data_IF_468033935555
#
_entry.id   IF_468033935555
#
_cell.length_a   1.000
_cell.length_b   1.000
_cell.length_c   1.000
_cell.angle_alpha   90.00
_cell.angle_beta   90.00
_cell.angle_gamma   90.00
#
_symmetry.space_group_name_H-M   'P 1'
#
loop_
_entity.id
_entity.type
_entity.pdbx_description
1 polymer ?
#
# COMPACT_ATOMS: atom_id res chain seq x y z
N UNK A 1 10.69 19.81 33.17
CA UNK A 1 10.66 19.26 32.01
C UNK A 1 11.44 18.97 30.97
N UNK A 2 12.51 17.73 31.23
CA UNK A 2 13.13 17.76 30.35
C UNK A 2 13.05 17.34 28.60
N UNK A 3 13.57 18.47 28.08
CA UNK A 3 13.38 18.18 26.87
C UNK A 3 14.29 17.18 25.98
N UNK A 4 13.60 15.57 26.05
CA UNK A 4 14.49 14.54 25.40
C UNK A 4 14.56 14.89 23.89
N UNK A 5 15.69 15.49 23.64
CA UNK A 5 16.03 15.78 22.49
C UNK A 5 16.78 14.91 21.12
N UNK A 6 17.29 13.97 21.76
CA UNK A 6 17.84 13.14 20.86
C UNK A 6 16.78 11.45 21.02
N UNK A 7 16.58 11.06 19.36
CA UNK A 7 16.44 10.09 18.83
C UNK A 7 16.80 8.12 19.95
N UNK A 8 15.77 7.78 20.70
CA UNK A 8 16.40 6.11 20.90
C UNK A 8 15.86 5.00 20.52
N UNK A 9 16.34 4.08 19.67
CA UNK A 9 16.05 3.32 18.76
C UNK A 9 15.23 2.38 19.85
N UNK A 10 15.70 2.50 21.28
CA UNK A 10 15.30 1.23 22.43
C UNK A 10 13.75 2.19 22.88
N UNK A 11 13.40 3.32 22.95
CA UNK A 11 12.11 3.78 23.66
C UNK A 11 11.78 3.69 22.37
N UNK A 12 12.11 3.62 20.60
CA UNK A 12 11.02 3.85 19.58
C UNK A 12 10.23 2.22 19.57
N UNK A 13 11.32 1.10 19.99
CA UNK A 13 10.88 0.23 19.85
C UNK A 13 10.09 -0.30 20.79
N UNK A 14 10.04 -0.13 21.98
CA UNK A 14 9.00 -0.04 23.56
C UNK A 14 7.92 0.32 22.86
N UNK A 15 7.59 1.72 22.28
CA UNK A 15 6.52 2.21 22.11
C UNK A 15 5.90 1.21 20.99
N UNK A 16 6.35 0.45 19.84
CA UNK A 16 6.35 0.23 19.15
C UNK A 16 5.52 -1.24 19.80
N UNK A 17 5.79 -2.05 20.55
CA UNK A 17 5.70 -3.37 20.83
C UNK A 17 4.60 -3.02 22.06
N UNK A 18 4.53 -1.82 23.11
CA UNK A 18 3.62 -1.80 23.47
C UNK A 18 2.01 -1.26 22.72
N UNK A 19 2.39 -0.28 21.63
CA UNK A 19 0.95 0.06 20.92
C UNK A 19 0.50 -1.21 19.91
N UNK A 20 1.60 -2.36 19.58
CA UNK A 20 0.87 -3.78 18.94
C UNK A 20 0.57 -4.68 19.64
N UNK A 21 0.98 -4.77 21.31
CA UNK A 21 0.45 -5.60 22.11
C UNK A 21 -1.24 -5.06 22.81
N UNK A 22 -1.00 -3.66 22.66
CA UNK A 22 -2.46 -3.10 23.04
C UNK A 22 -3.95 -3.39 22.07
N UNK A 23 -3.66 -3.83 21.05
CA UNK A 23 -4.32 -3.64 20.35
C UNK A 23 -3.91 -5.07 19.29
N UNK A 24 -3.81 -5.86 19.43
CA UNK A 24 -3.64 -7.34 19.16
C UNK A 24 -4.35 -8.06 18.58
N UNK A 25 -5.64 -7.80 19.23
CA UNK A 25 -7.18 -8.58 18.62
C UNK A 25 -7.63 -7.90 17.15
N UNK A 26 -7.09 -6.69 17.23
CA UNK A 26 -7.96 -6.11 16.08
C UNK A 26 -6.67 -6.14 15.16
N UNK A 27 -5.40 -6.26 15.48
CA UNK A 27 -4.16 -6.53 14.12
C UNK A 27 -4.72 -7.90 14.06
N UNK A 28 -4.67 -8.92 14.69
CA UNK A 28 -5.85 -10.46 14.69
C UNK A 28 -7.04 -10.76 13.34
N UNK A 29 -7.75 -9.66 13.97
CA UNK A 29 -8.98 -9.28 13.12
C UNK A 29 -8.87 -9.16 11.68
N UNK A 30 -7.68 -7.87 11.52
CA UNK A 30 -7.62 -7.47 10.24
C UNK A 30 -6.61 -8.77 9.55
N UNK A 31 -5.82 -9.38 9.91
CA UNK A 31 -5.56 -9.96 9.27
C UNK A 31 -6.63 -11.52 9.03
N UNK A 32 -7.38 -11.89 9.59
CA UNK A 32 -8.62 -12.73 8.98
C UNK A 32 -9.19 -12.34 8.42
N UNK A 33 -9.56 -10.86 8.10
CA UNK A 33 -10.06 -9.95 6.76
C UNK A 33 -9.24 -10.20 5.65
N UNK A 34 -8.22 -9.89 6.12
CA UNK A 34 -7.38 -10.00 4.68
C UNK A 34 -7.11 -11.37 4.29
N UNK A 35 -7.00 -12.48 5.29
CA UNK A 35 -7.09 -13.93 4.62
C UNK A 35 -8.03 -14.63 3.98
N UNK A 36 -9.61 -14.02 4.68
CA UNK A 36 -10.80 -14.38 4.07
C UNK A 36 -11.00 -13.54 3.29
N UNK A 37 -10.93 -12.82 2.54
CA UNK A 37 -10.95 -11.77 1.23
C UNK A 37 -9.77 -12.42 0.13
N UNK A 38 -8.45 -12.93 0.47
CA UNK A 38 -7.39 -13.60 -0.68
C UNK A 38 -8.63 -14.94 -0.60
N UNK A 39 -8.77 -15.87 0.31
CA UNK A 39 -9.07 -17.05 0.05
C UNK A 39 -10.80 -17.16 -0.72
N UNK A 40 -11.84 -16.13 -0.89
CA UNK A 40 -12.45 -15.65 -1.44
C UNK A 40 -12.53 -15.59 -2.28
N UNK A 41 -11.54 -14.51 -2.79
CA UNK A 41 -11.40 -14.25 -4.28
C UNK A 41 -10.72 -16.07 -5.38
N UNK A 42 -9.63 -16.40 -4.64
CA UNK A 42 -9.22 -17.84 -4.87
C UNK A 42 -10.01 -18.39 -5.45
N UNK A 43 -11.03 -18.51 -4.36
CA UNK A 43 -12.37 -19.66 -4.96
C UNK A 43 -13.44 -19.32 -5.66
N UNK A 44 -13.85 -18.30 -6.41
CA UNK A 44 -14.88 -17.41 -7.31
C UNK A 44 -13.15 -17.84 -8.89
N UNK A 45 -11.95 -17.57 -8.47
CA UNK A 45 -11.48 -17.79 -9.91
C UNK A 45 -11.01 -19.13 -10.27
N UNK A 46 -11.24 -20.26 -9.27
CA UNK A 46 -10.87 -21.46 -9.14
C UNK A 46 -12.97 -22.22 -10.18
N UNK A 47 -13.73 -21.60 -9.76
CA UNK A 47 -15.04 -21.34 -10.03
C UNK A 47 -14.92 -21.17 -11.24
N UNK A 48 -14.47 -19.67 -11.71
CA UNK A 48 -14.78 -19.47 -13.18
C UNK A 48 -13.99 -19.97 -14.12
N UNK A 49 -12.60 -20.63 -13.85
CA UNK A 49 -11.54 -21.02 -14.44
C UNK A 49 -11.84 -22.57 -15.27
N UNK A 50 -12.27 -22.96 -13.99
CA UNK A 50 -13.23 -24.40 -14.08
C UNK A 50 -14.29 -23.88 -15.12
N UNK A 51 -15.55 -22.82 -15.19
CA UNK A 51 -16.29 -23.08 -16.24
C UNK A 51 -15.85 -22.68 -17.49
N UNK A 52 -14.85 -21.93 -17.91
CA UNK A 52 -14.27 -22.00 -19.23
C UNK A 52 -13.07 -22.79 -19.87
N UNK A 53 -13.11 -23.95 -18.79
CA UNK A 53 -12.42 -25.18 -19.17
C UNK A 53 -10.76 -25.03 -18.95
N UNK A 54 -10.39 -23.57 -18.93
CA UNK A 54 -8.93 -23.26 -18.46
C UNK A 54 -8.40 -23.86 -17.06
N UNK A 55 -8.19 -24.90 -17.16
CA UNK A 55 -7.45 -25.86 -15.80
C UNK A 55 -6.07 -25.65 -15.55
N UNK A 56 -5.48 -24.38 -16.19
CA UNK A 56 -4.08 -24.14 -16.49
C UNK A 56 -3.69 -23.45 -14.94
N UNK A 57 -2.49 -24.20 -14.68
CA UNK A 57 -2.46 -23.30 -12.99
C UNK A 57 -1.66 -21.88 -14.14
N UNK A 58 -1.16 -21.62 -14.93
CA UNK A 58 -0.61 -19.81 -15.29
C UNK A 58 -1.85 -19.35 -14.72
N UNK A 59 -3.08 -19.42 -15.90
CA UNK A 59 -4.07 -18.66 -16.11
C UNK A 59 -4.52 -18.39 -14.36
N UNK A 60 -4.61 -19.50 -13.47
CA UNK A 60 -5.29 -19.20 -11.87
C UNK A 60 -4.41 -18.30 -11.30
N UNK A 61 -2.67 -18.58 -11.31
CA UNK A 61 -2.17 -18.07 -11.00
C UNK A 61 -1.71 -16.44 -11.16
N UNK A 62 -1.89 -16.24 -12.52
CA UNK A 62 -2.26 -14.65 -12.82
C UNK A 62 -3.30 -13.48 -12.32
N UNK A 63 -4.30 -14.42 -12.37
CA UNK A 63 -5.57 -14.12 -11.83
C UNK A 63 -5.36 -13.53 -10.58
N UNK A 64 -5.34 -14.83 -9.82
CA UNK A 64 -5.08 -14.61 -8.51
C UNK A 64 -3.60 -13.47 -8.09
N UNK A 65 -2.48 -13.15 -9.17
CA UNK A 65 -2.08 -12.12 -8.40
C UNK A 65 -2.71 -10.64 -8.24
N UNK A 66 -3.26 -10.84 -9.63
CA UNK A 66 -4.24 -9.41 -9.90
C UNK A 66 -5.26 -9.18 -8.95
N UNK A 67 -5.83 -10.11 -8.44
CA UNK A 67 -7.09 -10.05 -6.80
C UNK A 67 -5.87 -10.16 -6.14
N UNK A 68 -4.56 -10.44 -5.66
CA UNK A 68 -3.90 -10.32 -4.55
C UNK A 68 -3.17 -8.35 -5.02
N UNK A 69 -2.72 -7.97 -5.43
CA UNK A 69 -2.43 -6.94 -6.12
C UNK A 69 -3.10 -5.71 -5.75
N UNK A 70 -4.44 -5.88 -6.04
CA UNK A 70 -6.09 -5.21 -5.72
C UNK A 70 -6.33 -5.16 -4.77
N UNK A 71 -6.28 -6.25 -3.23
CA UNK A 71 -6.71 -6.06 -2.46
C UNK A 71 -5.10 -5.72 -1.22
N UNK A 72 -3.90 -6.06 -1.80
CA UNK A 72 -2.52 -4.94 -1.40
C UNK A 72 -2.70 -3.70 -1.40
N UNK A 73 -3.17 -3.22 -2.55
CA UNK A 73 -3.48 -1.75 -2.73
C UNK A 73 -4.39 -1.54 -2.04
N UNK A 74 -5.56 -1.53 -2.45
CA UNK A 74 -6.80 -1.24 -1.45
C UNK A 74 -6.50 -1.12 -0.05
N UNK A 75 -5.77 -2.12 0.45
CA UNK A 75 -5.84 -2.74 1.70
C UNK A 75 -4.85 -1.87 2.32
N UNK A 76 -3.92 -1.54 2.03
CA UNK A 76 -2.61 -0.15 1.93
C UNK A 76 -2.91 0.86 2.07
N UNK A 77 -3.74 1.22 1.15
CA UNK A 77 -4.56 2.82 0.93
C UNK A 77 -5.27 2.88 2.47
N UNK A 78 -6.13 1.94 2.95
CA UNK A 78 -6.96 1.89 4.14
C UNK A 78 -6.25 1.87 5.12
N UNK A 79 -5.22 1.19 5.05
CA UNK A 79 -4.40 1.26 6.64
C UNK A 79 -3.07 2.80 6.58
N UNK A 80 -2.76 3.27 5.14
CA UNK A 80 -2.45 4.39 5.01
C UNK A 80 -3.30 5.38 6.08
N UNK A 81 -4.34 5.65 5.81
CA UNK A 81 -5.05 6.65 6.54
C UNK A 81 -5.27 6.28 7.67
N UNK A 82 -5.26 5.30 8.45
CA UNK A 82 -5.42 4.65 9.76
C UNK A 82 -4.02 5.25 10.60
N UNK A 83 -2.95 6.06 10.12
CA UNK A 83 -1.82 6.07 10.44
C UNK A 83 -2.23 7.38 11.55
N UNK A 84 -3.05 7.65 11.66
CA UNK A 84 -3.66 9.01 12.82
C UNK A 84 -4.71 9.01 13.30
N UNK A 85 -5.79 8.02 12.88
CA UNK A 85 -6.65 7.67 13.86
C UNK A 85 -6.47 7.68 15.27
N UNK A 86 -5.14 6.81 15.85
CA UNK A 86 -5.28 7.37 17.72
C UNK A 86 -5.24 8.86 18.20
N UNK A 87 -5.07 10.04 17.06
CA UNK A 87 -5.10 11.15 17.27
C UNK A 87 -6.26 11.97 17.28
N UNK A 88 -6.99 11.22 16.23
CA UNK A 88 -8.42 11.98 16.39
C UNK A 88 -9.69 12.09 16.93
N UNK A 89 -9.08 11.02 17.75
CA UNK A 89 -9.93 11.42 19.30
C UNK A 89 -9.29 11.77 20.57
N UNK A 90 -10.45 12.32 21.31
CA UNK A 90 -10.17 13.17 22.73
C UNK A 90 -9.20 12.31 23.81
N UNK A 91 -9.48 10.91 24.18
CA UNK A 91 -9.06 10.04 25.39
C UNK A 91 -7.88 9.37 24.35
N UNK A 92 -7.49 9.10 22.90
CA UNK A 92 -6.53 8.61 22.52
C UNK A 92 -5.42 9.51 22.13
N UNK A 93 -5.60 10.49 21.67
CA UNK A 93 -5.01 11.41 21.26
C UNK A 93 -4.29 12.31 22.88
N UNK A 94 -4.94 12.03 24.44
CA UNK A 94 -4.08 12.36 25.03
C UNK A 94 -3.73 11.01 26.01
N UNK A 95 -3.76 9.75 25.42
CA UNK A 95 -3.13 8.71 25.93
C UNK A 95 -1.40 8.51 25.30
N UNK A 96 -1.66 8.94 24.04
CA UNK A 96 -0.48 8.79 23.18
C UNK A 96 0.35 10.08 23.00
N UNK A 97 -0.05 11.54 23.41
CA UNK A 97 0.66 12.55 23.81
C UNK A 97 1.36 12.29 24.97
N UNK A 98 0.82 11.56 25.97
CA UNK A 98 0.91 12.06 27.39
C UNK A 98 2.29 11.02 27.66
N UNK A 99 2.50 9.58 26.80
CA UNK A 99 4.12 8.80 26.51
C UNK A 99 5.28 9.69 26.58
N UNK A 100 6.09 9.21 27.43
CA UNK A 100 7.61 9.74 27.36
C UNK A 100 7.97 9.09 26.56
N UNK A 101 8.04 10.06 24.80
CA UNK A 101 8.76 9.66 23.87
C UNK A 101 8.74 11.45 23.03
N UNK A 102 9.81 10.77 21.75
CA UNK A 102 9.49 12.36 21.31
C UNK A 102 8.39 12.32 20.16
N UNK A 103 8.07 13.31 19.53
CA UNK A 103 6.84 13.71 18.26
C UNK A 103 7.86 12.70 16.84
N UNK A 104 8.85 12.78 16.91
CA UNK A 104 9.26 11.75 15.64
C UNK A 104 9.03 9.83 15.90
N UNK A 105 9.38 10.01 17.43
CA UNK A 105 9.92 8.61 17.65
C UNK A 105 8.07 8.11 17.49
N UNK A 106 7.15 8.98 18.15
CA UNK A 106 5.76 8.42 18.03
C UNK A 106 4.78 8.23 16.91
N UNK A 107 5.56 9.17 15.88
CA UNK A 107 5.03 9.70 14.47
C UNK A 107 5.90 8.29 13.55
N UNK A 108 6.74 7.87 14.00
CA UNK A 108 7.47 6.86 13.03
C UNK A 108 7.17 5.01 13.45
N UNK A 109 6.97 5.23 15.44
CA UNK A 109 5.90 4.03 15.29
C UNK A 109 4.91 3.61 14.86
N UNK A 110 3.71 4.53 14.38
CA UNK A 110 2.75 4.53 13.83
C UNK A 110 3.12 3.97 12.23
N UNK A 111 4.07 4.80 12.15
CA UNK A 111 3.89 4.92 10.42
C UNK A 111 4.33 3.06 9.96
N UNK A 112 5.17 2.73 11.12
CA UNK A 112 5.78 1.33 10.91
C UNK A 112 4.66 0.17 11.11
N UNK A 113 4.18 0.59 12.44
CA UNK A 113 3.28 -0.48 13.12
C UNK A 113 1.91 -0.77 11.87
N UNK A 114 1.61 0.56 10.90
CA UNK A 114 1.12 0.63 10.29
C UNK A 114 1.14 -0.30 9.01
N UNK A 115 2.38 0.05 8.32
CA UNK A 115 3.11 -0.27 7.02
C UNK A 115 3.45 -1.30 6.94
N UNK A 116 4.90 -1.90 8.04
CA UNK A 116 5.15 -2.72 8.25
C UNK A 116 4.11 -3.68 8.64
N UNK A 117 3.29 -3.78 9.68
CA UNK A 117 2.62 -4.53 10.49
C UNK A 117 1.56 -4.99 9.20
N UNK A 118 0.80 -3.97 8.40
CA UNK A 118 0.04 -4.35 7.22
C UNK A 118 0.80 -5.72 6.42
N UNK A 119 2.03 -5.20 6.00
CA UNK A 119 3.04 -5.83 5.10
C UNK A 119 3.54 -7.12 5.45
N UNK A 120 3.88 -7.29 6.91
CA UNK A 120 3.60 -8.84 7.54
C UNK A 120 2.10 -9.60 7.53
N UNK A 121 0.99 -8.94 7.75
CA UNK A 121 0.09 -9.38 7.82
C UNK A 121 -0.53 -10.01 6.74
N UNK A 122 -0.25 -9.07 5.31
CA UNK A 122 -0.71 -9.58 4.30
C UNK A 122 0.28 -10.83 3.53
N UNK A 123 1.83 -10.44 3.87
CA UNK A 123 2.64 -11.86 3.82
C UNK A 123 1.99 -13.08 4.17
N UNK A 124 1.80 -13.33 5.64
CA UNK A 124 1.12 -14.32 6.12
C UNK A 124 0.14 -15.06 5.65
N UNK A 125 -0.94 -13.84 5.15
CA UNK A 125 -2.04 -14.60 4.66
C UNK A 125 -1.98 -15.02 3.09
N UNK A 126 -1.21 -14.44 2.62
CA UNK A 126 -0.90 -15.10 1.57
C UNK A 126 -0.51 -16.41 1.66
N UNK A 127 0.89 -16.70 2.47
CA UNK A 127 1.34 -17.80 2.99
C UNK A 127 -0.04 -19.37 3.29
N UNK A 128 -0.50 -18.66 4.23
CA UNK A 128 -2.41 -19.36 4.57
C UNK A 128 -2.89 -19.85 3.35
N UNK A 129 -3.23 -18.58 2.33
CA UNK A 129 -4.00 -19.07 1.16
C UNK A 129 -3.11 -19.93 0.01
N UNK A 130 -2.25 -19.71 -0.04
CA UNK A 130 -1.24 -20.64 -0.72
C UNK A 130 -1.24 -22.41 -0.28
N UNK A 131 -1.32 -22.28 0.79
CA UNK A 131 -1.42 -23.57 1.74
C UNK A 131 -2.53 -24.24 1.49
N UNK A 132 -3.38 -23.01 1.74
CA UNK A 132 -5.18 -23.69 1.96
C UNK A 132 -5.49 -23.81 -0.13
N UNK A 133 -4.49 -23.37 -0.86
CA UNK A 133 -4.87 -23.41 -2.78
C UNK A 133 -4.69 -25.40 -3.06
N UNK A 134 -3.79 -25.75 -2.38
CA UNK A 134 -3.40 -27.53 -2.31
C UNK A 134 -4.50 -28.31 -2.10
N UNK A 135 -5.07 -27.69 -0.59
CA UNK A 135 -6.18 -28.54 -0.14
C UNK A 135 -7.56 -27.68 -1.46
N UNK A 136 -8.03 -27.04 -1.89
CA UNK A 136 -8.58 -26.69 -2.77
C UNK A 136 -8.34 -27.21 -4.06
N UNK A 137 -6.80 -27.57 -4.94
CA UNK A 137 -6.98 -28.16 -5.71
C UNK A 137 -7.06 -29.82 -5.78
N UNK A 138 -7.04 -29.85 -4.33
CA UNK A 138 -7.57 -31.47 -4.20
C UNK A 138 -8.72 -31.77 -4.58
N UNK A 139 -9.37 -30.74 -3.93
CA UNK A 139 -11.56 -30.79 -3.97
C UNK A 139 -11.46 -30.65 -5.22
N UNK A 140 -10.74 -29.96 -6.27
CA UNK A 140 -12.09 -29.51 -7.33
C UNK A 140 -10.99 -30.44 -8.11
N UNK A 141 -10.08 -31.09 -8.36
CA UNK A 141 -9.32 -31.92 -9.17
C UNK A 141 -8.55 -31.17 -10.10
N UNK A 142 -7.94 -30.30 -9.31
CA UNK A 142 -6.90 -29.20 -10.10
C UNK A 142 -5.83 -30.32 -10.15
N UNK A 143 -4.99 -30.27 -11.36
CA UNK A 143 -3.62 -30.49 -11.05
C UNK A 143 -2.79 -29.66 -10.89
N UNK A 144 -1.93 -29.39 -9.12
CA UNK A 144 -1.62 -28.45 -8.41
C UNK A 144 0.05 -28.38 -9.00
N UNK A 145 0.69 -27.66 -9.93
CA UNK A 145 1.50 -27.63 -10.19
C UNK A 145 2.34 -26.57 -10.11
N UNK A 146 2.73 -26.48 -8.56
CA UNK A 146 3.82 -25.03 -8.50
C UNK A 146 3.11 -24.53 -7.06
N UNK A 147 3.87 -23.55 -6.84
CA UNK A 147 3.58 -22.73 -5.33
C UNK A 147 2.77 -21.46 -6.33
N UNK A 148 1.62 -20.71 -5.66
CA UNK A 148 0.85 -20.05 -5.33
C UNK A 148 1.34 -18.52 -4.70
N UNK A 149 2.24 -19.28 -3.58
CA UNK A 149 2.91 -17.49 -2.71
C UNK A 149 3.88 -17.76 -3.72
N UNK A 150 5.12 -18.27 -4.02
CA UNK A 150 6.26 -17.91 -4.70
C UNK A 150 5.76 -17.06 -5.91
N UNK A 151 4.96 -17.84 -6.43
CA UNK A 151 4.82 -17.23 -8.33
C UNK A 151 3.96 -15.88 -7.60
N UNK A 152 3.18 -15.68 -6.72
CA UNK A 152 2.82 -14.38 -6.63
C UNK A 152 3.96 -13.03 -6.00
N UNK A 153 5.22 -13.87 -5.06
CA UNK A 153 6.44 -13.16 -4.35
C UNK A 153 6.91 -12.85 -5.92
N UNK A 154 7.01 -14.14 -6.85
CA UNK A 154 7.83 -13.34 -7.89
C UNK A 154 7.42 -12.58 -8.96
N UNK A 155 6.89 -12.39 -8.89
CA UNK A 155 5.79 -11.26 -9.77
C UNK A 155 5.84 -10.05 -8.89
N UNK A 156 5.61 -9.81 -7.55
CA UNK A 156 5.64 -9.02 -7.09
C UNK A 156 6.93 -7.73 -6.84
N UNK A 157 8.29 -9.45 -7.20
CA UNK A 157 9.37 -8.32 -7.14
C UNK A 157 10.08 -8.04 -8.90
N UNK A 158 9.51 -8.90 -9.99
CA UNK A 158 10.05 -8.59 -11.15
C UNK A 158 8.26 -9.31 -11.98
N UNK A 159 7.72 -7.66 -11.89
CA UNK A 159 6.27 -7.54 -12.91
C UNK A 159 6.67 -7.64 -14.31
N UNK A 160 7.34 -8.78 -14.52
CA UNK A 160 7.73 -8.62 -16.40
C UNK A 160 7.01 -9.40 -16.98
N UNK A 161 6.01 -10.65 -16.49
CA UNK A 161 5.02 -11.70 -17.26
C UNK A 161 4.06 -10.71 -17.87
N UNK A 162 3.39 -10.10 -17.26
CA UNK A 162 2.18 -8.83 -17.78
C UNK A 162 2.47 -8.09 -19.34
N UNK A 163 4.18 -7.86 -19.70
CA UNK A 163 4.42 -7.22 -20.79
C UNK A 163 4.81 -8.18 -22.03
N UNK A 164 4.56 -7.69 -22.70
CA UNK A 164 5.38 -8.77 -24.02
C UNK A 164 5.62 -7.48 -24.91
N UNK A 165 7.13 -8.39 -25.54
CA UNK A 165 7.39 -7.68 -26.70
C UNK A 165 9.03 -6.94 -25.94
N UNK A 166 9.36 -5.89 -26.92
CA UNK A 166 10.32 -4.88 -26.37
C UNK A 166 10.61 -4.14 -24.94
N UNK A 167 8.89 -4.19 -24.61
CA UNK A 167 8.36 -3.33 -23.05
C UNK A 167 9.20 -4.38 -22.42
N UNK A 168 9.04 -5.66 -23.04
CA UNK A 168 9.73 -6.58 -21.17
C UNK A 168 11.38 -6.23 -21.11
N UNK A 169 12.03 -6.21 -22.23
CA UNK A 169 13.36 -6.09 -22.02
C UNK A 169 13.48 -4.78 -21.50
N UNK A 170 13.02 -3.55 -21.90
CA UNK A 170 13.22 -2.48 -21.25
C UNK A 170 13.00 -2.25 -19.54
N UNK A 171 11.59 -3.52 -19.10
CA UNK A 171 11.02 -3.51 -17.87
C UNK A 171 12.03 -4.17 -16.67
N UNK A 172 13.22 -3.67 -16.63
CA UNK A 172 14.44 -4.05 -15.84
C UNK A 172 14.12 -3.54 -14.17
N UNK A 173 15.06 -2.76 -13.95
CA UNK A 173 14.71 -1.78 -12.73
C UNK A 173 13.72 -0.30 -12.81
N UNK A 174 13.43 0.12 -13.86
CA UNK A 174 13.51 1.54 -14.08
C UNK A 174 11.73 0.79 -14.43
N UNK A 175 11.10 -0.37 -14.55
CA UNK A 175 9.49 -0.63 -14.76
C UNK A 175 8.86 -0.91 -12.73
N UNK A 176 10.10 -1.54 -12.49
CA UNK A 176 10.10 -1.80 -11.12
C UNK A 176 9.60 -0.49 -9.96
N UNK A 177 10.89 0.60 -10.12
CA UNK A 177 11.29 1.40 -9.65
C UNK A 177 9.42 2.76 -10.45
N UNK A 178 9.07 3.09 -11.05
CA UNK A 178 7.43 3.37 -11.01
C UNK A 178 6.63 2.70 -10.69
N UNK A 179 6.77 1.57 -10.45
CA UNK A 179 5.56 0.94 -9.93
C UNK A 179 5.64 1.15 -8.58
N UNK A 180 6.96 0.39 -7.93
CA UNK A 180 6.85 0.93 -5.95
C UNK A 180 7.15 2.38 -6.33
N UNK A 181 7.67 3.35 -7.16
CA UNK A 181 7.07 4.87 -6.67
C UNK A 181 6.00 5.23 -6.98
N UNK A 182 5.07 4.94 -7.42
CA UNK A 182 3.53 4.81 -7.73
C UNK A 182 3.06 4.20 -6.55
N UNK A 183 3.08 3.12 -6.10
CA UNK A 183 2.64 2.43 -4.94
C UNK A 183 2.74 3.55 -3.54
N UNK A 184 4.32 3.94 -3.27
CA UNK A 184 4.54 5.05 -2.12
C UNK A 184 3.93 6.20 -2.06
N UNK A 185 3.86 6.64 -3.50
CA UNK A 185 3.57 7.86 -3.78
C UNK A 185 1.52 7.79 -3.43
N UNK A 186 0.66 7.26 -4.11
CA UNK A 186 -0.47 6.70 -3.08
C UNK A 186 -0.50 6.41 -1.62
N UNK A 187 0.39 5.50 -0.75
CA UNK A 187 0.66 5.63 0.30
C UNK A 187 0.53 6.73 0.94
N UNK A 188 1.29 7.69 0.66
CA UNK A 188 1.75 9.14 0.88
C UNK A 188 0.37 9.50 1.12
N UNK A 189 -0.41 10.00 -0.15
CA UNK A 189 -1.08 11.20 -0.20
C UNK A 189 -2.59 10.19 0.51
N UNK A 190 -2.57 9.30 0.66
CA UNK A 190 -3.24 8.50 1.85
C UNK A 190 -3.21 8.87 3.23
N UNK A 191 -1.79 8.63 3.86
CA UNK A 191 -1.24 9.10 4.76
C UNK A 191 -1.25 10.91 5.41
N UNK A 192 -1.06 11.53 3.80
CA UNK A 192 -1.51 13.23 4.17
C UNK A 192 -3.12 13.02 4.52
N UNK A 193 -3.72 12.70 3.63
CA UNK A 193 -5.20 12.62 3.69
C UNK A 193 -6.06 12.50 4.92
N UNK A 194 -5.67 11.61 5.66
CA UNK A 194 -5.57 11.03 7.15
C UNK A 194 -4.96 11.93 8.09
N UNK A 195 -4.19 13.14 8.22
CA UNK A 195 -3.58 14.31 8.18
C UNK A 195 -4.38 15.18 8.13
N UNK A 196 -4.85 15.60 6.89
CA UNK A 196 -5.63 16.86 6.88
C UNK A 196 -7.29 17.59 6.75
N UNK A 197 -7.86 16.02 6.83
CA UNK A 197 -9.06 15.41 6.88
C UNK A 197 -9.35 15.10 8.06
N UNK A 198 -10.00 16.03 9.23
CA UNK A 198 -10.47 15.38 10.17
C UNK A 198 -11.95 14.25 10.24
N UNK A 199 -12.80 14.49 9.72
CA UNK A 199 -13.71 13.90 8.93
C UNK A 199 -13.55 13.39 7.66
N UNK A 200 -14.34 12.05 7.17
CA UNK A 200 -14.24 10.75 6.16
C UNK A 200 -12.74 11.41 5.63
N UNK A 201 -11.60 11.54 6.02
CA UNK A 201 -10.53 11.87 5.18
C UNK A 201 -10.34 10.70 3.75
N UNK A 202 -10.89 9.32 4.14
CA UNK A 202 -10.31 8.38 2.95
C UNK A 202 -11.11 8.98 1.64
N UNK A 203 -12.20 9.26 1.86
CA UNK A 203 -13.56 9.26 0.87
C UNK A 203 -12.58 11.01 -0.01
N UNK A 204 -12.20 11.63 0.69
CA UNK A 204 -12.16 13.07 0.32
C UNK A 204 -10.50 12.99 -0.23
N UNK A 205 -9.70 11.92 -0.07
CA UNK A 205 -8.33 11.69 -0.47
C UNK A 205 -8.67 10.65 -1.82
N UNK A 206 -9.82 9.48 -1.52
CA UNK A 206 -9.91 8.64 -3.06
C UNK A 206 -10.73 10.02 -3.71
N UNK A 207 -11.24 10.85 -3.52
CA UNK A 207 -11.64 12.14 -4.73
C UNK A 207 -10.61 12.36 -5.47
N UNK A 208 -9.74 13.05 -4.52
CA UNK A 208 -8.62 13.95 -5.40
C UNK A 208 -8.38 12.46 -6.16
N UNK A 209 -7.35 11.99 -5.53
CA UNK A 209 -6.63 10.88 -6.34
C UNK A 209 -7.65 10.44 -7.36
N UNK A 210 -8.91 10.02 -7.58
CA UNK A 210 -9.64 9.82 -8.46
C UNK A 210 -9.45 10.77 -9.94
N UNK A 211 -9.70 11.97 -9.59
CA UNK A 211 -9.93 13.31 -10.05
C UNK A 211 -8.42 13.45 -10.75
N UNK A 212 -7.04 13.24 -10.35
CA UNK A 212 -5.69 13.15 -10.89
C UNK A 212 -6.18 12.17 -11.80
N UNK A 213 -6.57 10.99 -11.41
CA UNK A 213 -6.15 9.70 -12.24
C UNK A 213 -7.16 10.06 -13.78
N UNK A 214 -8.44 10.68 -13.47
CA UNK A 214 -8.83 11.42 -14.86
C UNK A 214 -8.07 12.44 -15.39
N UNK A 215 -7.51 13.21 -14.83
CA UNK A 215 -7.12 14.73 -15.43
C UNK A 215 -5.96 14.34 -15.97
N UNK A 216 -4.92 13.04 -15.71
CA UNK A 216 -3.74 13.42 -16.17
C UNK A 216 -3.18 12.36 -17.42
N UNK A 217 -3.80 11.14 -17.45
CA UNK A 217 -3.91 10.00 -18.66
C UNK A 217 -4.15 10.86 -19.38
N UNK A 218 -4.86 11.69 -19.97
CA UNK A 218 -5.43 12.78 -21.26
C UNK A 218 -3.71 13.70 -21.98
N UNK A 219 -3.67 14.07 -20.61
CA UNK A 219 -2.25 15.12 -20.39
C UNK A 219 -1.27 14.41 -21.55
N UNK A 220 -1.07 13.20 -20.71
CA UNK A 220 0.39 12.50 -20.94
C UNK A 220 -0.06 11.87 -22.26
N UNK A 221 -0.81 11.09 -22.75
CA UNK A 221 -1.35 11.00 -23.84
C UNK A 221 -1.14 12.09 -25.29
N UNK A 222 -1.88 13.12 -24.94
CA UNK A 222 -1.90 13.89 -25.58
C UNK A 222 0.02 14.41 -25.91
N UNK A 223 1.03 14.38 -25.35
CA UNK A 223 2.17 14.85 -25.16
C UNK A 223 3.41 13.55 -25.50
N UNK A 224 2.47 12.25 -25.30
CA UNK A 224 3.22 10.99 -26.20
C UNK A 224 2.91 10.96 -27.55
N UNK A 225 1.69 10.91 -27.95
CA UNK A 225 1.18 10.89 -29.21
C UNK A 225 1.34 11.89 -30.16
N UNK A 226 2.73 12.83 -30.61
CA UNK A 226 2.82 13.63 -31.54
C UNK A 226 3.82 12.59 -32.51
N UNK A 227 3.29 12.31 -33.90
CA UNK A 227 3.75 11.15 -34.69
C UNK A 227 5.02 11.61 -35.42
N UNK A 228 5.34 12.63 -35.03
CA UNK A 228 7.02 12.29 -35.50
C UNK A 228 7.92 11.22 -34.66
N UNK A 229 7.50 10.88 -33.31
CA UNK A 229 8.57 10.56 -32.30
C UNK A 229 8.41 9.12 -31.93
N UNK A 230 7.99 7.83 -32.90
CA UNK A 230 7.58 6.80 -32.36
C UNK A 230 8.49 5.65 -32.14
N UNK A 231 9.78 6.29 -33.28
CA UNK A 231 10.83 5.21 -32.87
C UNK A 231 11.58 5.67 -32.18
N UNK A 232 11.43 6.85 -31.86
CA UNK A 232 12.66 7.34 -30.51
C UNK A 232 11.59 6.84 -29.14
N UNK A 233 10.42 6.69 -29.47
CA UNK A 233 9.81 6.68 -27.96
C UNK A 233 10.13 5.31 -27.56
N UNK A 234 10.58 4.32 -28.21
CA UNK A 234 11.03 2.74 -27.59
C UNK A 234 12.07 2.62 -26.68
N UNK A 235 13.02 3.73 -27.67
CA UNK A 235 14.32 4.18 -26.94
C UNK A 235 14.36 5.06 -25.64
N UNK A 236 13.49 5.78 -25.54
CA UNK A 236 13.57 6.45 -24.10
C UNK A 236 12.46 6.14 -23.44
N UNK A 237 11.44 5.33 -23.47
CA UNK A 237 10.93 4.53 -22.68
C UNK A 237 11.41 3.84 -21.21
N UNK A 238 12.64 3.22 -20.96
CA UNK A 238 13.19 3.26 -19.60
C UNK A 238 13.29 4.30 -19.10
N UNK A 239 13.74 5.50 -19.56
CA UNK A 239 14.30 6.88 -19.07
C UNK A 239 13.06 8.08 -18.56
N UNK A 240 12.25 7.45 -19.55
CA UNK A 240 10.64 7.70 -19.09
C UNK A 240 10.10 6.76 -17.75
N UNK A 241 10.09 5.95 -17.74
CA UNK A 241 10.19 5.05 -16.33
C UNK A 241 10.71 5.56 -15.00
N UNK A 242 12.09 5.36 -15.35
CA UNK A 242 12.92 5.84 -14.13
C UNK A 242 12.77 7.15 -13.59
N UNK A 243 12.68 8.33 -14.49
CA UNK A 243 12.04 9.84 -13.96
C UNK A 243 11.20 10.02 -13.69
N UNK A 244 9.86 9.47 -14.24
CA UNK A 244 8.58 9.20 -13.32
C UNK A 244 8.40 8.42 -12.10
N UNK A 245 8.76 7.27 -11.61
CA UNK A 245 9.31 6.71 -10.67
C UNK A 245 9.70 7.46 -9.63
N UNK A 246 10.67 8.20 -10.16
CA UNK A 246 11.72 9.12 -9.28
C UNK A 246 11.09 10.35 -8.66
N UNK A 247 9.98 10.94 -9.80
CA UNK A 247 9.14 12.08 -9.36
C UNK A 247 8.02 11.73 -8.52
N UNK A 248 7.52 10.56 -8.57
CA UNK A 248 6.73 9.77 -7.63
C UNK A 248 6.93 10.06 -6.10
N UNK A 249 8.61 8.80 -5.95
CA UNK A 249 8.99 8.88 -4.65
C UNK A 249 9.70 10.22 -3.99
N UNK A 250 9.62 11.12 -4.91
CA UNK A 250 9.95 12.72 -4.09
C UNK A 250 8.42 13.27 -3.72
N UNK A 251 7.57 13.18 -4.77
CA UNK A 251 6.34 13.90 -4.27
C UNK A 251 6.47 13.05 -3.15
N UNK A 252 6.29 10.97 -2.90
CA UNK A 252 5.63 10.34 -1.76
C UNK A 252 6.73 11.00 -0.38
N UNK A 253 7.98 11.44 -0.47
CA UNK A 253 8.82 11.91 0.51
C UNK A 253 8.13 13.70 1.27
N UNK A 254 8.05 14.07 0.08
CA UNK A 254 7.41 15.51 0.78
C UNK A 254 6.08 15.22 1.25
N UNK A 255 5.12 14.14 0.43
CA UNK A 255 4.30 14.17 1.42
C UNK A 255 3.78 14.04 2.86
N UNK A 256 5.18 12.61 2.70
CA UNK A 256 5.52 12.09 4.31
C UNK A 256 6.08 13.01 5.38
N UNK A 257 6.87 14.38 4.93
CA UNK A 257 7.18 15.66 5.20
C UNK A 257 5.87 16.20 5.91
N UNK A 258 5.34 16.55 4.87
CA UNK A 258 4.11 17.19 5.04
C UNK A 258 3.13 16.98 6.47
N UNK A 259 2.60 15.64 6.34
CA UNK A 259 2.11 14.78 7.45
C UNK A 259 2.89 14.68 8.78
N UNK A 260 4.08 15.01 8.49
CA UNK A 260 4.90 15.01 10.15
C UNK A 260 4.98 16.55 10.52
N UNK A 261 5.05 17.13 9.81
CA UNK A 261 5.09 18.41 10.06
C UNK A 261 3.18 18.98 10.63
N UNK A 262 2.55 18.40 9.62
CA UNK A 262 1.06 18.57 10.21
C UNK A 262 0.75 17.92 11.85
N UNK A 263 1.31 16.82 12.16
CA UNK A 263 1.28 15.98 13.16
C UNK A 263 2.02 16.90 14.32
N UNK A 264 2.94 17.30 14.12
CA UNK A 264 3.22 18.23 15.46
C UNK A 264 2.88 19.51 15.38
N UNK A 265 2.37 20.18 14.80
CA UNK A 265 0.58 21.06 14.49
C UNK A 265 -0.29 20.64 16.06
N UNK A 266 -0.82 19.35 15.70
CA UNK A 266 -2.02 19.24 16.16
C UNK A 266 -1.64 19.14 17.91
N UNK A 267 -2.45 20.23 18.28
CA UNK A 267 -2.21 20.48 20.00
C UNK A 267 -3.69 19.67 20.36
N UNK A 268 -3.18 19.08 21.93
CA UNK A 268 -4.70 18.49 22.63
C UNK A 268 -5.83 19.27 22.62
N UNK A 269 -5.52 20.91 22.65
CA UNK A 269 -7.16 21.86 23.04
C UNK A 269 -7.15 22.28 21.43
N UNK A 270 -8.13 21.97 21.22
CA UNK A 270 -8.78 22.89 20.45
C UNK A 270 -9.35 24.55 20.72
N UNK A 271 -8.37 25.34 20.59
CA UNK A 271 -8.95 26.32 20.99
C UNK A 271 -10.08 26.76 20.30
N UNK A 272 -11.55 26.65 21.06
CA UNK A 272 -12.33 26.95 20.17
C UNK A 272 -12.19 28.55 19.58
N UNK A 273 -12.48 28.75 18.29
CA UNK A 273 -12.60 29.95 17.82
C UNK A 273 -13.48 29.89 18.04
N UNK A 274 -13.73 31.53 19.21
CA UNK A 274 -15.37 31.65 19.18
C UNK A 274 -15.34 33.13 17.56
N UNK A 275 -16.28 32.70 16.82
CA UNK A 275 -16.70 33.61 15.65
C UNK A 275 -17.20 34.45 16.64
N UNK A 276 -16.52 35.31 17.10
CA UNK A 276 -17.82 36.56 16.87
C UNK A 276 -17.86 37.05 15.80
#
# INVERSE_FOLDING_TARGET
MTTINNFSPARFWSVTTRDAALNWKTHLAHLLELAGTLLAGLLIIIITEKTHESTSFVSIADTFYSWFALVLTMGGMIAASTVLKPISDKPGSIEFLTLPATNVEKFLSRVTIVTLGFALSALVSLVAVGALYYLLAAIFGLDAYGSLTFYCLKELFTPTQMLEGPAREAWSWQGTLASYGFLACLQSMFMLGGSVWRRFPLVKTLGVVVALAIILPPILVHFSFHPQTRSELVAIFPTILATTGSILLAIAIINGLLSYWLFTRKQVVETKKRLL
#
